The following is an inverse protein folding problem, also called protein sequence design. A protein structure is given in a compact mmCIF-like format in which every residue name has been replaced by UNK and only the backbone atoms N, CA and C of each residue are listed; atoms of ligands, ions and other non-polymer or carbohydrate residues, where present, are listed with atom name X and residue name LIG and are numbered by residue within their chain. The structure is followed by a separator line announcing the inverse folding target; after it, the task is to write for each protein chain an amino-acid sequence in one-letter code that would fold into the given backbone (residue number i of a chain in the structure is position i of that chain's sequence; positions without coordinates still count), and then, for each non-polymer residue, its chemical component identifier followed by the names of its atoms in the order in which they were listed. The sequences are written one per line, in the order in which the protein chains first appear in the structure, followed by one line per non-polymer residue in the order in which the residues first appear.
data_IF_677646930935
#
_entry.id   IF_677646930935
#
_cell.length_a   1.000
_cell.length_b   1.000
_cell.length_c   1.000
_cell.angle_alpha   90.00
_cell.angle_beta   90.00
_cell.angle_gamma   90.00
#
_symmetry.space_group_name_H-M   'P 1'
#
loop_
_entity.id
_entity.type
_entity.pdbx_description
1 polymer ?
#
# COMPACT_ATOMS: atom_id res chain seq x y z
N UNK A 1 8.04 73.61 13.40
CA UNK A 1 9.95 74.05 13.53
C UNK A 1 10.58 73.29 13.97
N UNK A 2 11.37 73.57 13.00
CA UNK A 2 13.07 73.99 12.79
C UNK A 2 13.76 72.98 12.21
N UNK A 3 14.00 73.28 11.44
CA UNK A 3 15.21 72.64 10.33
C UNK A 3 16.92 73.03 10.93
N UNK A 4 18.02 72.56 10.50
CA UNK A 4 18.55 72.05 10.19
C UNK A 4 20.25 72.21 10.67
N UNK A 5 21.22 70.94 10.76
CA UNK A 5 22.70 71.46 10.22
C UNK A 5 23.56 70.66 9.79
N UNK A 6 23.61 71.56 8.86
CA UNK A 6 25.09 70.32 7.41
C UNK A 6 26.36 70.41 8.69
N UNK A 7 27.28 69.83 7.88
CA UNK A 7 28.31 69.54 7.94
C UNK A 7 29.52 68.84 7.62
N UNK A 8 30.40 68.64 7.06
CA UNK A 8 31.17 68.85 5.97
C UNK A 8 32.30 67.73 5.45
N UNK A 9 32.52 67.64 4.30
CA UNK A 9 33.30 67.28 3.23
C UNK A 9 35.22 67.05 4.15
N UNK A 10 35.97 66.19 4.45
CA UNK A 10 37.11 66.16 4.37
C UNK A 10 37.58 65.03 3.47
N UNK A 11 38.35 65.38 2.12
CA UNK A 11 38.51 64.66 1.07
C UNK A 11 40.38 64.74 1.67
N UNK A 12 40.91 63.08 1.68
CA UNK A 12 42.22 63.19 1.21
C UNK A 12 42.73 62.63 0.98
N UNK A 13 43.60 62.69 -0.11
CA UNK A 13 43.77 61.65 -1.28
C UNK A 13 45.34 61.35 -0.85
N UNK A 14 45.77 59.82 -0.79
CA UNK A 14 46.82 59.16 -0.73
C UNK A 14 47.33 58.46 -1.49
N UNK A 15 48.28 58.14 -2.35
CA UNK A 15 48.77 57.42 -3.00
C UNK A 15 49.42 56.38 -2.44
N UNK A 16 49.41 55.30 -3.05
CA UNK A 16 50.30 54.34 -2.75
C UNK A 16 50.72 53.08 -3.80
N UNK A 17 51.58 53.21 -3.86
CA UNK A 17 52.49 51.76 -4.67
C UNK A 17 51.67 50.45 -4.90
N UNK A 18 51.57 50.16 -6.32
CA UNK A 18 51.16 49.13 -6.90
C UNK A 18 52.54 47.60 -6.22
N UNK A 19 52.21 47.18 -5.23
CA UNK A 19 52.68 45.24 -5.03
C UNK A 19 52.05 44.19 -6.15
N UNK A 20 53.16 44.14 -6.99
CA UNK A 20 52.20 43.12 -7.92
C UNK A 20 52.47 41.48 -6.95
N UNK A 21 51.29 41.15 -6.38
CA UNK A 21 50.40 39.43 -6.05
C UNK A 21 50.28 38.75 -7.37
N UNK A 22 50.92 38.11 -7.75
CA UNK A 22 50.58 36.76 -8.53
C UNK A 22 49.25 35.98 -7.94
N UNK A 23 48.16 36.00 -7.87
CA UNK A 23 47.18 34.77 -7.96
C UNK A 23 47.66 33.77 -8.86
N UNK A 24 48.04 32.40 -8.25
CA UNK A 24 47.81 31.22 -8.86
C UNK A 24 46.37 31.11 -9.57
N UNK A 25 46.55 31.02 -10.94
CA UNK A 25 44.97 30.22 -11.21
C UNK A 25 44.86 29.25 -10.57
N UNK A 26 43.73 28.46 -9.45
CA UNK A 26 43.58 27.51 -9.30
C UNK A 26 42.68 27.00 -10.75
N UNK A 27 43.18 25.81 -11.30
CA UNK A 27 42.22 25.29 -12.16
C UNK A 27 40.82 24.75 -11.89
N UNK A 28 39.70 25.05 -11.63
CA UNK A 28 38.41 24.21 -11.40
C UNK A 28 38.89 23.49 -11.90
N UNK A 29 38.32 22.50 -11.31
CA UNK A 29 38.55 20.79 -11.43
C UNK A 29 37.02 20.78 -12.00
N UNK A 30 36.89 20.73 -13.38
CA UNK A 30 35.48 20.58 -13.31
C UNK A 30 35.27 18.95 -12.97
N UNK A 31 33.95 19.32 -11.93
CA UNK A 31 33.26 18.19 -11.36
C UNK A 31 32.63 17.41 -12.22
N UNK A 32 33.31 16.42 -12.50
CA UNK A 32 32.53 14.94 -13.21
C UNK A 32 31.01 14.79 -12.90
N UNK A 33 30.17 14.73 -14.19
CA UNK A 33 29.28 14.63 -13.90
C UNK A 33 28.81 12.88 -13.08
N UNK A 34 27.76 13.94 -12.32
CA UNK A 34 27.44 12.68 -11.29
C UNK A 34 26.54 11.48 -12.04
N UNK A 35 27.29 10.65 -12.44
CA UNK A 35 25.98 9.70 -13.58
C UNK A 35 25.63 9.43 -12.39
N UNK A 36 24.04 9.29 -12.80
CA UNK A 36 22.83 8.74 -11.43
C UNK A 36 23.07 7.29 -11.97
N UNK A 37 23.05 6.59 -10.41
CA UNK A 37 23.24 5.37 -10.30
C UNK A 37 21.78 4.97 -10.89
N UNK A 38 21.49 4.25 -12.28
CA UNK A 38 20.40 4.19 -12.33
C UNK A 38 19.75 2.88 -11.21
N UNK A 39 19.03 3.15 -10.19
CA UNK A 39 18.90 2.33 -9.08
C UNK A 39 17.58 1.30 -10.36
N UNK A 40 18.10 0.23 -9.86
CA UNK A 40 17.00 -0.97 -10.47
C UNK A 40 15.72 -0.71 -10.07
N UNK A 41 14.79 -1.33 -11.15
CA UNK A 41 13.42 -0.71 -10.60
C UNK A 41 12.97 -2.09 -10.13
N UNK A 42 12.32 -1.14 -8.14
CA UNK A 42 12.16 -1.99 -7.44
C UNK A 42 11.24 -3.03 -7.78
N UNK A 43 11.64 -4.03 -7.18
CA UNK A 43 10.28 -5.26 -7.42
C UNK A 43 9.73 -5.16 -6.67
N UNK A 44 8.62 -5.63 -7.33
CA UNK A 44 7.39 -5.63 -6.36
C UNK A 44 6.97 -6.80 -5.15
N UNK A 45 6.45 -7.10 -3.86
CA UNK A 45 6.45 -8.39 -3.14
C UNK A 45 4.84 -8.68 -3.09
N UNK A 46 4.68 -9.66 -4.09
CA UNK A 46 3.50 -10.45 -4.30
C UNK A 46 2.63 -10.33 -3.15
N UNK A 47 3.60 -10.80 -2.17
CA UNK A 47 2.76 -11.48 -0.50
C UNK A 47 2.72 -10.60 0.26
N UNK A 48 3.41 -9.37 -0.07
CA UNK A 48 3.32 -7.89 1.08
C UNK A 48 1.64 -7.31 1.04
N UNK A 49 1.27 -6.99 2.33
CA UNK A 49 0.28 -6.60 2.68
C UNK A 49 0.31 -5.12 3.78
N UNK A 50 0.48 -4.06 3.21
CA UNK A 50 0.20 -3.15 4.47
C UNK A 50 -0.81 -2.92 4.83
N UNK A 51 -1.16 -3.15 6.34
CA UNK A 51 -2.36 -2.90 7.02
C UNK A 51 -2.04 -1.86 7.63
N UNK A 52 -3.23 -0.96 7.97
CA UNK A 52 -3.12 0.26 8.72
C UNK A 52 -2.25 1.56 7.62
N UNK A 53 -2.60 0.62 6.70
CA UNK A 53 -1.27 2.20 5.73
C UNK A 53 -1.45 3.52 6.26
N UNK A 54 -2.60 3.86 6.19
CA UNK A 54 -3.24 5.11 6.67
C UNK A 54 -2.50 5.70 7.44
N UNK A 55 -1.71 4.95 8.93
CA UNK A 55 -1.52 5.32 10.24
C UNK A 55 -0.22 5.89 9.50
N UNK A 56 0.90 5.15 8.50
CA UNK A 56 2.13 5.73 8.02
C UNK A 56 2.19 7.36 7.81
N UNK A 57 3.62 7.82 7.75
CA UNK A 57 3.87 8.99 7.14
C UNK A 57 3.38 9.73 5.73
N UNK A 58 3.51 8.76 5.14
CA UNK A 58 2.96 9.15 3.64
C UNK A 58 1.82 7.77 3.09
N UNK A 59 0.81 7.90 3.32
CA UNK A 59 0.01 7.06 3.33
C UNK A 59 0.18 6.02 1.42
N UNK A 60 -0.09 4.94 1.19
CA UNK A 60 0.25 4.62 0.31
C UNK A 60 1.76 4.77 -0.61
N UNK A 61 2.14 5.95 -0.49
CA UNK A 61 3.59 6.54 -0.86
C UNK A 61 4.63 5.22 -0.14
N UNK A 62 4.92 4.89 0.76
CA UNK A 62 5.43 4.40 2.08
C UNK A 62 5.44 2.82 1.21
N UNK A 63 4.35 2.47 1.55
CA UNK A 63 4.10 0.68 1.19
C UNK A 63 4.40 0.40 -0.48
N UNK A 64 3.96 1.56 -1.28
CA UNK A 64 4.69 1.31 -2.58
C UNK A 64 6.67 1.67 -2.33
N UNK A 65 6.91 2.35 -1.97
CA UNK A 65 8.44 2.39 -1.84
C UNK A 65 9.39 0.85 -1.17
N UNK A 66 8.18 0.41 -0.60
CA UNK A 66 8.61 -1.15 0.02
C UNK A 66 8.56 -1.99 -1.27
N UNK A 67 8.06 -1.88 -1.94
CA UNK A 67 7.23 -2.67 -2.95
C UNK A 67 5.95 -3.53 -2.60
N UNK A 68 5.30 -3.14 -1.63
CA UNK A 68 3.94 -3.37 -1.37
C UNK A 68 2.85 -4.22 -2.32
N UNK A 69 2.33 -5.08 -2.56
CA UNK A 69 1.54 -5.15 -3.66
C UNK A 69 -0.35 -4.64 -3.01
N UNK A 70 -0.74 -4.63 -1.86
CA UNK A 70 -1.66 -4.93 -1.19
C UNK A 70 -1.42 -3.83 -0.44
N UNK A 71 -2.50 -2.76 -0.22
CA UNK A 71 -2.65 -1.51 1.17
C UNK A 71 -3.92 -1.93 1.39
N UNK A 72 -4.09 -1.37 2.56
CA UNK A 72 -5.50 -1.18 3.43
C UNK A 72 -5.71 0.41 3.85
N UNK A 73 -6.86 0.51 3.52
CA UNK A 73 -7.65 1.86 3.91
C UNK A 73 -8.85 2.05 4.44
N UNK A 74 -9.24 2.18 5.61
CA UNK A 74 -10.56 2.41 6.76
C UNK A 74 -11.17 3.55 5.98
N UNK A 75 -12.32 3.26 5.96
CA UNK A 75 -12.99 4.49 5.40
C UNK A 75 -14.21 4.82 6.41
N UNK A 76 -14.62 6.19 6.51
CA UNK A 76 -16.08 7.03 7.18
C UNK A 76 -17.20 6.77 6.25
N UNK A 77 -17.86 6.65 6.17
CA UNK A 77 -18.72 7.86 5.07
C UNK A 77 -19.79 8.86 5.95
N UNK A 78 -18.95 10.42 5.82
CA UNK A 78 -19.68 11.27 6.60
C UNK A 78 -20.00 12.47 5.59
N UNK A 79 -21.09 13.12 5.45
CA UNK A 79 -21.55 14.08 4.97
C UNK A 79 -21.18 14.01 3.01
N UNK A 80 -21.56 12.07 2.77
CA UNK A 80 -21.12 12.42 1.61
C UNK A 80 -19.77 11.91 0.58
N UNK A 81 -18.58 12.47 2.21
CA UNK A 81 -17.64 11.90 1.84
C UNK A 81 -17.23 11.07 2.67
N UNK A 82 -15.79 9.96 1.87
CA UNK A 82 -15.44 8.89 2.18
C UNK A 82 -14.21 9.44 3.01
N UNK A 83 -13.65 9.28 4.14
CA UNK A 83 -12.72 9.92 4.99
C UNK A 83 -11.86 8.75 6.01
N UNK A 84 -10.37 9.00 5.78
CA UNK A 84 -9.74 7.75 6.26
C UNK A 84 -9.54 7.68 7.58
N UNK A 85 -9.94 7.70 8.12
CA UNK A 85 -9.08 6.97 9.93
C UNK A 85 -9.29 5.53 10.52
N UNK A 86 -8.52 5.14 11.60
CA UNK A 86 -9.22 4.27 12.12
C UNK A 86 -9.99 4.17 13.15
N UNK A 87 -10.55 5.29 14.23
CA UNK A 87 -11.32 5.37 14.67
C UNK A 87 -12.20 6.96 14.44
N UNK A 88 -13.37 7.23 14.12
CA UNK A 88 -14.05 8.04 14.30
C UNK A 88 -13.75 9.74 15.30
N UNK A 89 -13.13 9.07 15.89
CA UNK A 89 -12.01 10.87 16.74
C UNK A 89 -11.21 10.98 15.91
N UNK A 90 -10.52 10.23 15.17
CA UNK A 90 -9.52 10.77 14.08
C UNK A 90 -9.72 11.22 12.68
N UNK A 91 -10.94 11.33 12.46
CA UNK A 91 -11.29 11.88 11.25
C UNK A 91 -10.72 13.11 11.00
N UNK A 92 -10.41 13.56 10.32
CA UNK A 92 -10.04 14.86 9.16
C UNK A 92 -10.51 14.68 7.38
N UNK A 93 -10.99 16.06 7.74
CA UNK A 93 -11.91 16.52 6.53
C UNK A 93 -10.73 16.34 4.91
N UNK A 94 -9.52 16.82 5.52
CA UNK A 94 -8.74 16.46 4.30
C UNK A 94 -7.96 15.29 3.75
N UNK A 95 -7.89 14.03 5.09
CA UNK A 95 -7.68 12.98 4.80
C UNK A 95 -9.41 11.63 3.92
N UNK A 96 -9.42 12.08 2.56
CA UNK A 96 -10.20 11.40 1.93
C UNK A 96 -9.40 10.11 0.78
N UNK A 97 -10.36 9.23 0.79
CA UNK A 97 -9.90 8.02 0.05
C UNK A 97 -9.08 8.57 -1.02
N UNK A 98 -10.15 9.88 -1.54
CA UNK A 98 -9.80 10.31 -3.03
C UNK A 98 -8.30 10.85 -3.15
N UNK A 99 -8.42 11.46 -2.16
CA UNK A 99 -6.79 12.47 -1.51
C UNK A 99 -5.75 11.58 -1.48
N UNK A 100 -5.93 10.47 -0.62
CA UNK A 100 -4.63 9.11 -0.34
C UNK A 100 -3.89 8.57 -0.83
N UNK A 101 -5.28 8.04 -1.50
CA UNK A 101 -5.31 6.50 -2.58
C UNK A 101 -5.34 6.89 -3.84
N UNK A 102 -6.61 7.03 -4.45
CA UNK A 102 -7.12 6.78 -5.78
C UNK A 102 -6.46 7.73 -6.58
N UNK A 103 -6.49 9.14 -6.50
CA UNK A 103 -5.41 10.33 -6.86
C UNK A 103 -4.20 9.98 -7.21
N UNK A 104 -3.59 9.97 -6.33
CA UNK A 104 -2.28 9.41 -6.35
C UNK A 104 -2.11 8.38 -7.23
N UNK A 105 -2.64 7.07 -6.63
CA UNK A 105 -2.90 5.35 -7.56
C UNK A 105 -2.85 6.14 -9.23
N UNK A 106 -4.21 6.64 -9.42
CA UNK A 106 -4.37 7.27 -10.84
C UNK A 106 -3.12 7.90 -11.55
N UNK A 107 -2.24 9.34 -10.73
CA UNK A 107 -1.12 9.46 -11.09
C UNK A 107 0.29 8.82 -11.28
N UNK A 108 0.22 7.88 -10.47
CA UNK A 108 0.96 6.76 -10.93
C UNK A 108 0.87 5.67 -12.06
N UNK A 109 -0.81 5.57 -12.55
CA UNK A 109 -0.75 4.41 -13.48
C UNK A 109 -0.30 5.17 -14.35
N UNK A 110 -0.90 6.24 -14.77
CA UNK A 110 -0.79 7.73 -15.54
C UNK A 110 0.85 7.54 -15.87
N UNK A 111 1.91 7.69 -15.29
CA UNK A 111 3.30 7.98 -15.00
C UNK A 111 3.83 6.48 -15.39
N UNK A 112 3.31 5.34 -15.22
CA UNK A 112 3.96 4.18 -15.14
C UNK A 112 3.28 3.33 -16.54
N UNK A 113 2.65 4.01 -17.67
CA UNK A 113 1.77 3.74 -19.01
C UNK A 113 0.90 2.32 -18.67
N UNK A 114 -0.04 3.12 -17.51
CA UNK A 114 -0.93 1.61 -17.26
C UNK A 114 -0.67 0.11 -16.30
N UNK A 115 0.38 0.83 -15.19
CA UNK A 115 0.56 0.08 -14.10
C UNK A 115 0.78 1.05 -13.14
N UNK A 116 1.03 0.10 -11.80
CA UNK A 116 0.95 0.80 -10.60
C UNK A 116 2.64 0.92 -10.66
N UNK A 117 3.41 -0.18 -10.94
CA UNK A 117 5.00 -0.08 -10.86
C UNK A 117 5.32 -0.41 -11.83
N UNK A 118 6.56 -0.31 -12.89
CA UNK A 118 6.95 0.00 -14.01
C UNK A 118 7.17 -1.05 -14.44
N UNK A 119 6.82 -1.67 -15.65
CA UNK A 119 6.70 -3.38 -15.82
C UNK A 119 6.14 -4.14 -15.07
N UNK A 120 5.50 -4.05 -14.10
CA UNK A 120 5.01 -4.89 -13.22
C UNK A 120 3.55 -5.15 -13.95
N UNK A 121 2.81 -5.81 -14.31
CA UNK A 121 1.49 -6.34 -15.01
C UNK A 121 0.50 -6.23 -14.02
N UNK A 122 0.83 -7.59 -12.79
CA UNK A 122 -0.22 -7.86 -11.85
C UNK A 122 -1.19 -6.60 -11.16
N UNK A 123 -2.13 -6.78 -10.99
CA UNK A 123 -3.08 -5.29 -10.05
C UNK A 123 -2.46 -5.21 -8.74
N UNK A 124 -2.38 -4.13 -7.87
CA UNK A 124 -2.25 -3.30 -6.88
C UNK A 124 -3.39 -4.15 -6.21
N UNK A 125 -3.62 -4.29 -5.28
CA UNK A 125 -4.94 -4.51 -4.78
C UNK A 125 -5.07 -3.45 -3.39
N UNK A 126 -6.06 -2.69 -3.47
CA UNK A 126 -6.84 -2.09 -2.80
C UNK A 126 -7.63 -2.49 -1.74
N UNK A 127 -7.64 -3.04 -0.54
CA UNK A 127 -8.32 -3.08 0.63
C UNK A 127 -8.80 -2.14 1.28
N UNK A 128 -9.92 -1.42 0.93
CA UNK A 128 -10.85 -0.77 1.55
C UNK A 128 -12.05 -1.43 2.89
N UNK A 129 -11.64 -1.31 3.70
CA UNK A 129 -12.41 -1.63 5.00
C UNK A 129 -13.47 -0.50 5.67
N UNK A 130 -14.44 -0.96 5.83
CA UNK A 130 -16.03 -0.07 5.69
C UNK A 130 -15.78 0.12 7.44
N UNK A 131 -15.88 0.89 7.66
CA UNK A 131 -16.06 1.57 9.47
C UNK A 131 -17.48 2.04 9.51
N UNK A 132 -18.23 2.49 8.69
CA UNK A 132 -19.65 2.69 8.94
C UNK A 132 -21.09 2.11 8.37
N UNK A 133 -22.02 2.21 7.86
CA UNK A 133 -23.05 1.09 7.58
C UNK A 133 -22.52 1.38 6.10
N UNK A 134 -22.45 -0.27 5.69
CA UNK A 134 -21.91 -1.15 4.90
C UNK A 134 -22.23 -0.41 3.49
N UNK A 135 -23.81 -0.06 3.54
CA UNK A 135 -24.40 -0.51 2.50
C UNK A 135 -24.50 1.04 1.80
N UNK A 136 -24.57 1.91 2.84
CA UNK A 136 -24.22 3.41 2.43
C UNK A 136 -23.15 4.13 1.69
N UNK A 137 -21.83 3.57 2.63
CA UNK A 137 -20.38 3.85 2.37
C UNK A 137 -20.10 2.89 0.93
N UNK A 138 -20.83 1.82 0.94
CA UNK A 138 -20.46 1.38 -0.38
C UNK A 138 -21.22 1.78 -1.55
N UNK A 139 -22.06 2.48 -1.75
CA UNK A 139 -23.19 3.20 -2.63
C UNK A 139 -22.13 4.81 -2.79
N UNK A 140 -21.89 4.90 -2.55
CA UNK A 140 -20.83 6.33 -2.06
C UNK A 140 -19.65 6.08 -2.71
N UNK A 141 -18.91 4.78 -1.93
CA UNK A 141 -17.80 4.05 -2.86
C UNK A 141 -18.37 4.21 -4.40
N UNK A 142 -19.04 2.74 -4.73
CA UNK A 142 -18.89 3.23 -6.31
C UNK A 142 -19.47 4.12 -7.05
N UNK A 143 -20.15 5.24 -6.99
CA UNK A 143 -20.19 6.82 -7.60
C UNK A 143 -18.78 7.48 -7.62
N UNK A 144 -17.81 7.08 -6.29
CA UNK A 144 -16.66 8.01 -6.19
C UNK A 144 -15.80 6.82 -7.75
N UNK A 145 -15.73 5.36 -7.58
CA UNK A 145 -14.76 4.85 -8.05
C UNK A 145 -15.25 4.79 -9.17
N UNK A 146 -16.43 5.29 -9.91
CA UNK A 146 -16.52 5.67 -11.60
C UNK A 146 -15.43 6.37 -11.94
N UNK A 147 -15.17 7.45 -11.41
CA UNK A 147 -14.40 8.63 -11.80
C UNK A 147 -13.18 7.78 -12.24
N UNK A 148 -12.51 6.75 -11.52
CA UNK A 148 -11.47 6.06 -11.77
C UNK A 148 -11.17 4.50 -12.96
N UNK A 149 -12.25 4.44 -13.53
CA UNK A 149 -12.59 3.12 -13.94
C UNK A 149 -11.62 2.64 -15.00
N UNK A 150 -10.81 3.72 -15.72
CA UNK A 150 -9.99 3.40 -16.77
C UNK A 150 -8.65 2.46 -16.22
N UNK A 151 -8.66 3.06 -14.61
CA UNK A 151 -7.04 2.33 -13.61
C UNK A 151 -7.84 1.12 -13.37
N UNK A 152 -8.99 0.52 -12.92
CA UNK A 152 -9.64 -0.32 -12.13
C UNK A 152 -9.94 -1.29 -12.70
N UNK A 153 -9.66 -2.57 -12.01
CA UNK A 153 -10.19 -4.18 -12.30
C UNK A 153 -11.79 -3.47 -11.80
N UNK A 154 -12.30 -4.07 -13.48
CA UNK A 154 -13.92 -4.15 -13.20
C UNK A 154 -14.45 -5.57 -13.80
N UNK A 155 -15.77 -6.04 -12.90
CA UNK A 155 -16.91 -7.08 -13.58
C UNK A 155 -17.95 -6.49 -14.20
N UNK A 156 -17.91 -6.90 -15.34
CA UNK A 156 -19.48 -6.64 -16.18
C UNK A 156 -19.97 -8.01 -16.63
N UNK A 157 -21.13 -8.74 -16.62
CA UNK A 157 -22.09 -9.58 -16.72
C UNK A 157 -20.93 -10.56 -16.69
N UNK A 158 -20.30 -11.45 -15.56
CA UNK A 158 -20.06 -12.92 -15.18
C UNK A 158 -18.34 -12.74 -15.81
N UNK A 159 -17.58 -11.50 -16.27
CA UNK A 159 -16.32 -11.40 -16.80
C UNK A 159 -15.53 -9.96 -16.54
N UNK A 160 -14.78 -10.96 -15.76
CA UNK A 160 -13.57 -9.97 -14.85
C UNK A 160 -12.45 -9.49 -15.80
N UNK A 161 -12.37 -7.98 -15.86
CA UNK A 161 -11.53 -7.44 -16.59
C UNK A 161 -10.64 -6.37 -16.08
N UNK A 162 -9.11 -6.85 -16.11
CA UNK A 162 -8.22 -6.64 -14.83
C UNK A 162 -7.54 -5.31 -15.18
N UNK A 163 -7.42 -4.75 -14.32
CA UNK A 163 -7.02 -3.27 -14.26
C UNK A 163 -5.50 -3.26 -13.68
N UNK A 164 -5.00 -2.10 -13.43
CA UNK A 164 -3.80 -1.87 -12.36
C UNK A 164 -4.35 -1.94 -10.93
N UNK A 165 -5.23 -1.57 -10.42
CA UNK A 165 -6.26 -1.74 -9.29
C UNK A 165 -6.87 -2.42 -9.26
N UNK A 166 -7.02 -3.11 -8.44
CA UNK A 166 -8.47 -4.28 -7.80
C UNK A 166 -8.90 -3.75 -6.70
N UNK A 167 -9.82 -2.71 -5.87
CA UNK A 167 -10.36 -2.63 -4.89
C UNK A 167 -10.73 -3.77 -4.54
N UNK A 168 -11.03 -4.39 -3.19
CA UNK A 168 -11.38 -4.91 -2.49
C UNK A 168 -12.23 -4.66 -0.92
N UNK A 169 -13.26 -4.56 -1.16
CA UNK A 169 -14.44 -4.33 0.14
C UNK A 169 -14.75 -5.02 1.34
N UNK A 170 -13.54 -4.85 2.46
CA UNK A 170 -14.16 -5.25 4.04
C UNK A 170 -14.62 -4.59 4.54
N UNK A 171 -14.57 -4.60 5.93
CA UNK A 171 -15.51 -4.36 7.13
C UNK A 171 -16.99 -4.42 7.15
N UNK A 172 -17.78 -3.75 7.30
CA UNK A 172 -19.10 -3.70 7.74
C UNK A 172 -19.42 -4.69 6.20
N UNK A 173 -20.38 -5.57 6.59
CA UNK A 173 -20.98 -6.67 5.68
C UNK A 173 -22.09 -6.24 5.18
N UNK A 174 -22.67 -5.25 5.60
CA UNK A 174 -23.67 -4.99 5.06
C UNK A 174 -23.77 -4.32 3.47
N UNK A 175 -22.66 -3.79 2.89
CA UNK A 175 -21.77 -3.39 1.54
C UNK A 175 -22.23 -4.71 0.44
N UNK A 176 -22.05 -6.01 1.51
CA UNK A 176 -22.56 -7.12 0.48
C UNK A 176 -23.84 -7.12 -0.25
N UNK A 177 -24.61 -6.60 0.18
CA UNK A 177 -26.09 -6.42 -0.38
C UNK A 177 -26.40 -5.82 -1.64
N UNK A 178 -25.78 -4.23 -1.75
CA UNK A 178 -25.58 -3.13 -3.04
C UNK A 178 -24.56 -4.39 -3.86
N UNK A 179 -23.19 -4.69 -3.49
CA UNK A 179 -22.10 -5.20 -4.74
C UNK A 179 -22.70 -6.47 -5.17
N UNK A 180 -23.77 -7.39 -4.79
CA UNK A 180 -24.21 -8.72 -5.38
C UNK A 180 -25.28 -8.35 -6.10
N UNK A 181 -26.46 -7.10 -6.12
CA UNK A 181 -26.94 -6.50 -7.09
C UNK A 181 -26.60 -6.33 -8.34
N UNK A 182 -25.57 -5.97 -8.35
CA UNK A 182 -24.75 -5.00 -9.61
C UNK A 182 -24.30 -5.97 -10.27
N UNK A 183 -24.70 -5.57 -11.92
CA UNK A 183 -24.06 -6.69 -13.21
C UNK A 183 -23.02 -6.08 -13.49
N UNK A 184 -22.50 -4.74 -13.24
CA UNK A 184 -21.47 -4.02 -13.62
C UNK A 184 -20.86 -3.49 -12.19
N UNK A 185 -19.52 -3.69 -11.66
CA UNK A 185 -18.92 -3.26 -10.39
C UNK A 185 -17.18 -3.04 -10.86
N UNK A 186 -16.76 -1.89 -10.05
CA UNK A 186 -15.46 -2.01 -10.18
C UNK A 186 -14.61 -2.22 -8.74
N UNK A 187 -15.85 -2.73 -7.78
CA UNK A 187 -14.82 -3.36 -6.30
C UNK A 187 -15.50 -4.62 -6.43
N UNK A 188 -14.80 -5.07 -5.52
CA UNK A 188 -14.81 -6.82 -5.21
C UNK A 188 -15.10 -7.17 -3.90
N UNK A 189 -15.53 -8.43 -3.07
CA UNK A 189 -15.56 -8.35 -1.96
C UNK A 189 -14.74 -9.02 -1.12
N UNK A 190 -14.11 -8.80 0.11
CA UNK A 190 -13.59 -9.72 1.10
C UNK A 190 -14.44 -10.79 1.66
N UNK A 191 -14.29 -11.86 1.69
CA UNK A 191 -14.62 -13.35 1.79
C UNK A 191 -14.41 -13.59 3.40
N UNK A 192 -15.04 -14.81 3.95
CA UNK A 192 -14.81 -14.78 5.06
C UNK A 192 -14.24 -16.29 5.08
N UNK A 193 -14.18 -17.30 6.11
CA UNK A 193 -14.00 -18.56 5.62
C UNK A 193 -15.26 -19.08 5.79
N UNK A 194 -16.30 -18.85 6.04
CA UNK A 194 -17.46 -19.46 5.72
C UNK A 194 -17.56 -19.25 4.08
N UNK A 195 -17.27 -18.40 3.69
CA UNK A 195 -17.43 -18.27 2.34
C UNK A 195 -16.84 -19.12 0.93
N UNK A 196 -15.88 -20.10 2.13
CA UNK A 196 -15.20 -21.17 1.09
C UNK A 196 -16.04 -22.51 0.50
N UNK A 197 -15.91 -22.79 -0.52
CA UNK A 197 -16.77 -23.92 -1.39
C UNK A 197 -18.32 -23.05 -1.47
N UNK A 198 -18.50 -22.23 -1.26
CA UNK A 198 -20.01 -21.21 -1.56
C UNK A 198 -20.14 -21.25 -3.10
N UNK A 199 -21.61 -20.88 -3.44
CA UNK A 199 -21.59 -20.44 -4.97
C UNK A 199 -20.82 -18.80 -5.12
N UNK A 200 -20.53 -18.37 -4.32
CA UNK A 200 -19.75 -17.53 -4.35
C UNK A 200 -17.82 -17.62 -4.93
N UNK A 201 -18.34 -17.16 -6.07
CA UNK A 201 -16.76 -17.31 -7.38
C UNK A 201 -15.71 -16.29 -6.75
N UNK A 202 -14.89 -16.06 -7.08
CA UNK A 202 -13.57 -15.45 -6.99
C UNK A 202 -13.96 -14.02 -8.14
N UNK A 203 -14.70 -14.01 -8.87
CA UNK A 203 -15.11 -12.95 -9.86
C UNK A 203 -15.86 -11.51 -8.71
N UNK A 204 -16.61 -12.11 -8.03
CA UNK A 204 -17.06 -11.39 -6.42
C UNK A 204 -16.16 -11.21 -5.36
N UNK A 205 -15.68 -12.59 -5.10
CA UNK A 205 -15.15 -13.06 -3.75
C UNK A 205 -13.17 -13.35 -3.97
N UNK A 206 -12.47 -12.46 -4.34
CA UNK A 206 -11.37 -12.86 -4.68
C UNK A 206 -10.36 -13.10 -3.72
N UNK A 207 -10.38 -12.45 -2.47
CA UNK A 207 -9.99 -12.94 -1.20
C UNK A 207 -10.82 -13.10 -0.37
N UNK A 208 -10.33 -14.32 0.89
CA UNK A 208 -11.23 -14.67 1.90
C UNK A 208 -9.78 -14.07 3.17
N UNK A 209 -10.22 -13.41 3.58
CA UNK A 209 -9.72 -12.90 5.31
C UNK A 209 -10.08 -13.35 6.39
N UNK A 210 -9.50 -13.63 7.20
CA UNK A 210 -9.48 -14.31 8.66
C UNK A 210 -8.76 -13.55 9.80
N UNK A 211 -9.26 -13.53 11.06
CA UNK A 211 -8.44 -13.32 11.90
C UNK A 211 -7.62 -14.37 12.41
N UNK A 212 -6.60 -14.38 12.32
CA UNK A 212 -5.21 -15.40 13.51
C UNK A 212 -6.01 -16.17 14.06
N UNK A 213 -6.51 -15.32 15.80
CA UNK A 213 -6.56 -15.44 16.58
C UNK A 213 -7.43 -16.48 16.78
N UNK A 214 -8.42 -16.29 15.71
CA UNK A 214 -10.05 -17.10 15.87
C UNK A 214 -9.79 -18.27 15.24
N UNK A 215 -8.92 -18.44 15.10
CA UNK A 215 -8.53 -20.06 13.67
C UNK A 215 -7.56 -20.32 14.02
N UNK A 216 -6.34 -19.87 14.98
CA UNK A 216 -5.35 -20.62 15.81
C UNK A 216 -4.73 -20.07 16.70
N UNK A 217 -4.62 -21.17 17.55
CA UNK A 217 -3.63 -20.69 19.04
C UNK A 217 -2.22 -20.25 18.71
N UNK A 218 -1.86 -20.59 17.48
CA UNK A 218 -0.04 -21.00 18.00
C UNK A 218 0.05 -19.45 17.51
N UNK A 219 0.71 -18.95 18.40
CA UNK A 219 1.24 -17.29 17.70
C UNK A 219 3.12 -17.33 17.65
N UNK A 220 3.59 -18.50 17.10
CA UNK A 220 5.17 -18.02 16.83
C UNK A 220 5.97 -18.99 17.70
N UNK A 221 5.57 -18.93 18.94
CA UNK A 221 6.85 -19.64 20.13
C UNK A 221 6.83 -20.81 19.71
N UNK A 222 7.71 -21.73 19.61
CA UNK A 222 8.16 -22.82 19.83
C UNK A 222 7.63 -23.64 18.16
N UNK A 223 7.44 -25.26 18.04
CA UNK A 223 7.30 -25.74 16.91
C UNK A 223 5.40 -25.59 16.29
N UNK A 224 5.14 -25.00 15.44
CA UNK A 224 3.97 -24.34 15.07
C UNK A 224 3.31 -26.43 14.84
N UNK A 225 1.96 -26.90 15.72
CA UNK A 225 1.33 -27.92 15.98
C UNK A 225 1.17 -28.28 14.78
N UNK A 226 1.17 -29.92 14.47
CA UNK A 226 0.92 -30.22 13.17
C UNK A 226 -0.64 -30.20 12.81
N UNK A 227 -1.75 -30.47 13.76
CA UNK A 227 -3.13 -30.25 13.34
C UNK A 227 -3.17 -28.68 13.11
N UNK A 228 -2.97 -27.64 13.48
CA UNK A 228 -3.27 -26.34 13.26
C UNK A 228 -2.47 -26.04 11.63
N UNK A 229 -1.20 -26.53 11.00
CA UNK A 229 -0.80 -26.66 10.33
C UNK A 229 -1.11 -27.35 9.07
N UNK A 230 -1.89 -28.23 9.27
CA UNK A 230 -3.04 -29.14 8.56
C UNK A 230 -4.09 -28.41 8.23
N UNK A 231 -4.67 -27.39 9.01
CA UNK A 231 -5.85 -26.91 9.22
C UNK A 231 -5.36 -25.84 8.55
N UNK A 232 -4.74 -25.39 8.09
CA UNK A 232 -3.74 -23.98 7.13
C UNK A 232 -3.72 -23.87 5.88
N UNK A 233 -2.95 -25.50 5.46
CA UNK A 233 -2.96 -25.75 4.32
C UNK A 233 -4.31 -26.05 4.02
N UNK A 234 -4.86 -26.82 4.62
CA UNK A 234 -6.32 -27.10 3.93
C UNK A 234 -7.31 -26.09 4.02
N UNK A 235 -7.56 -24.65 4.88
CA UNK A 235 -7.59 -23.86 4.41
C UNK A 235 -7.27 -22.70 3.07
N UNK A 236 -6.11 -22.78 2.91
CA UNK A 236 -5.34 -22.45 2.17
C UNK A 236 -5.67 -22.73 0.67
N UNK A 237 -5.15 -24.31 0.80
CA UNK A 237 -6.05 -25.23 -0.49
C UNK A 237 -7.01 -24.80 -1.16
N UNK A 238 -8.59 -24.70 0.12
CA UNK A 238 -9.84 -24.68 -0.57
C UNK A 238 -10.17 -23.26 -1.36
N UNK A 239 -9.47 -21.82 -1.27
CA UNK A 239 -9.33 -20.84 -1.38
C UNK A 239 -9.28 -20.92 -3.02
N UNK A 240 -7.74 -21.39 -2.97
CA UNK A 240 -7.19 -21.76 -3.89
C UNK A 240 -7.54 -22.56 -5.12
N UNK A 241 -8.21 -23.85 -4.69
CA UNK A 241 -9.31 -24.09 -5.74
C UNK A 241 -10.05 -23.36 -5.73
N UNK A 242 -11.26 -22.33 -5.29
CA UNK A 242 -11.87 -21.43 -5.69
C UNK A 242 -11.55 -20.01 -6.79
N UNK A 243 -10.22 -20.41 -6.74
CA UNK A 243 -9.71 -19.13 -7.28
C UNK A 243 -9.29 -17.71 -6.74
N UNK A 244 -9.67 -18.01 -4.90
CA UNK A 244 -9.17 -16.85 -4.40
C UNK A 244 -7.94 -17.10 -3.95
N UNK A 245 -7.45 -16.04 -2.91
CA UNK A 245 -6.33 -15.62 -2.28
C UNK A 245 -6.84 -15.70 -0.79
N UNK A 246 -5.55 -15.89 0.06
CA UNK A 246 -5.60 -15.68 1.51
C UNK A 246 -5.33 -14.62 2.06
N UNK A 247 -5.24 -14.19 3.03
CA UNK A 247 -5.14 -13.27 3.98
C UNK A 247 -5.68 -13.29 5.05
N UNK A 248 -4.40 -13.59 5.95
CA UNK A 248 -4.80 -13.68 7.92
C UNK A 248 -4.31 -12.32 8.46
N UNK A 249 -5.18 -11.73 9.24
CA UNK A 249 -4.56 -10.35 9.79
C UNK A 249 -4.67 -10.98 11.67
N UNK A 250 -4.57 -10.03 12.72
CA UNK A 250 -4.20 -10.18 13.85
C UNK A 250 -3.02 -11.11 14.09
N UNK A 251 -2.02 -11.28 12.91
CA UNK A 251 -0.72 -12.18 13.46
C UNK A 251 0.35 -11.71 14.20
N UNK A 252 0.92 -12.23 15.24
CA UNK A 252 1.89 -11.07 15.20
C UNK A 252 2.50 -10.11 14.57
N UNK A 253 2.61 -8.84 14.97
CA UNK A 253 3.64 -8.15 14.16
C UNK A 253 4.85 -7.18 15.10
N UNK A 254 4.75 -7.69 15.94
CA UNK A 254 6.29 -7.08 16.81
C UNK A 254 7.29 -7.89 16.29
N UNK A 255 8.58 -6.99 15.95
CA UNK A 255 9.64 -7.49 15.19
C UNK A 255 10.53 -8.13 16.65
N UNK A 256 10.21 -9.69 16.04
CA UNK A 256 10.99 -10.64 16.37
C UNK A 256 10.87 -12.31 16.14
N UNK A 257 11.44 -13.43 16.50
CA UNK A 257 11.63 -14.75 16.00
C UNK A 257 10.17 -15.07 15.77
N UNK A 258 8.98 -14.98 16.99
CA UNK A 258 7.62 -15.34 16.93
C UNK A 258 7.22 -15.06 15.47
N UNK A 259 6.99 -13.49 14.85
CA UNK A 259 6.38 -13.26 14.18
C UNK A 259 6.97 -13.63 12.83
N UNK A 260 8.23 -13.92 12.66
CA UNK A 260 9.19 -14.41 11.53
C UNK A 260 9.03 -15.71 11.72
N UNK A 261 8.83 -16.76 12.82
CA UNK A 261 8.05 -17.64 12.06
C UNK A 261 6.55 -17.77 12.03
N UNK A 262 5.63 -17.30 12.55
CA UNK A 262 4.52 -17.04 11.58
C UNK A 262 4.54 -16.66 10.22
N UNK A 263 5.20 -15.39 9.59
CA UNK A 263 5.31 -15.42 8.74
C UNK A 263 6.21 -16.67 7.91
N UNK A 264 6.62 -17.62 7.81
CA UNK A 264 6.77 -18.47 7.04
C UNK A 264 6.23 -19.54 6.88
N UNK A 265 5.72 -19.96 8.03
CA UNK A 265 4.46 -21.17 7.86
C UNK A 265 3.74 -20.09 7.11
N UNK A 266 3.08 -19.37 6.95
CA UNK A 266 1.87 -18.31 5.87
C UNK A 266 2.59 -18.43 4.65
N UNK A 267 3.64 -18.33 4.55
CA UNK A 267 4.76 -18.80 3.16
C UNK A 267 4.52 -20.28 2.22
N UNK A 268 5.09 -20.66 3.90
CA UNK A 268 4.88 -22.67 3.60
C UNK A 268 4.00 -22.94 2.79
N UNK A 269 2.45 -22.70 3.79
CA UNK A 269 1.00 -23.17 3.37
C UNK A 269 0.47 -22.83 2.02
N UNK A 270 1.49 -21.26 1.46
CA UNK A 270 1.04 -20.02 0.31
C UNK A 270 0.15 -19.27 0.33
N UNK A 271 0.15 -18.79 2.12
CA UNK A 271 -0.81 -17.67 1.99
C UNK A 271 -0.79 -16.38 0.95
N UNK A 272 -1.63 -15.49 0.68
CA UNK A 272 -0.87 -14.88 -0.75
C UNK A 272 -0.63 -13.05 -0.12
N UNK A 273 -1.27 -12.91 1.18
CA UNK A 273 -0.95 -11.59 1.52
C UNK A 273 -0.63 -11.78 3.20
N UNK A 274 0.39 -11.41 3.57
CA UNK A 274 1.07 -11.68 4.21
C UNK A 274 1.17 -10.11 5.40
N UNK A 275 -0.19 -9.80 5.95
CA UNK A 275 0.05 -8.53 7.04
C UNK A 275 0.74 -7.98 7.96
N UNK A 276 1.18 -6.81 7.75
CA UNK A 276 2.17 -5.84 8.63
C UNK A 276 1.56 -4.78 8.32
N UNK A 277 2.13 -4.26 9.81
CA UNK A 277 2.15 -2.60 10.00
C UNK A 277 3.58 -2.10 9.91
N UNK A 278 4.98 -3.19 10.01
CA UNK A 278 6.29 -3.10 9.98
C UNK A 278 6.29 -3.11 8.29
N UNK A 279 6.28 -2.11 7.16
CA UNK A 279 6.70 -2.00 5.95
C UNK A 279 7.93 -2.51 6.06
N UNK A 280 8.87 -1.95 6.56
CA UNK A 280 10.56 -2.17 6.39
C UNK A 280 10.81 -3.82 6.96
N UNK A 281 10.33 -4.40 7.49
CA UNK A 281 10.52 -5.88 8.40
C UNK A 281 10.49 -6.92 7.28
N UNK A 282 9.08 -6.42 6.82
CA UNK A 282 8.29 -7.80 5.99
C UNK A 282 8.92 -7.11 4.44
N UNK A 283 9.69 -6.33 4.01
CA UNK A 283 10.52 -6.08 2.41
C UNK A 283 11.71 -6.69 2.90
N UNK A 284 12.40 -6.54 4.09
CA UNK A 284 13.34 -7.72 4.31
C UNK A 284 13.89 -9.15 4.53
N UNK A 285 12.47 -9.33 4.92
CA UNK A 285 12.28 -10.70 5.00
C UNK A 285 12.03 -11.41 3.34
N UNK A 286 10.92 -10.68 3.34
CA UNK A 286 10.32 -11.51 1.74
C UNK A 286 11.71 -11.58 1.10
N UNK A 287 12.51 -10.45 0.89
CA UNK A 287 13.69 -10.42 -0.14
C UNK A 287 15.04 -11.28 0.56
N UNK A 288 14.84 -11.99 1.84
CA UNK A 288 15.62 -12.70 2.15
C UNK A 288 15.08 -14.26 1.54
N UNK A 289 14.02 -14.72 1.79
CA UNK A 289 13.50 -15.47 1.51
C UNK A 289 13.07 -15.95 0.19
N UNK A 290 13.02 -14.98 -0.86
CA UNK A 290 12.85 -14.97 -2.06
C UNK A 290 14.51 -15.24 -3.08
N UNK A 291 15.43 -14.50 -1.84
CA UNK A 291 17.08 -14.85 -2.51
C UNK A 291 17.30 -16.51 -2.37
N UNK A 292 16.85 -17.31 -0.60
CA UNK A 292 17.29 -18.57 -0.52
C UNK A 292 17.03 -19.52 -1.53
N UNK A 293 15.56 -19.42 -2.35
CA UNK A 293 14.21 -20.24 -3.07
C UNK A 293 15.02 -20.04 -4.53
N UNK A 294 15.83 -19.35 -4.56
CA UNK A 294 16.62 -18.63 -5.82
C UNK A 294 18.52 -19.16 -6.38
N UNK A 295 18.94 -19.69 -5.24
CA UNK A 295 20.15 -20.44 -4.99
C UNK A 295 20.04 -22.01 -4.53
N UNK A 296 18.73 -22.27 -4.09
CA UNK A 296 18.55 -24.11 -4.18
C UNK A 296 18.02 -24.71 -5.11
N UNK A 297 17.30 -23.89 -6.47
CA UNK A 297 16.72 -24.14 -7.51
C UNK A 297 17.81 -23.93 -8.37
#
# INVERSE_FOLDING_TARGET
MAFPTRRRVVTTALATLAAGATVPLQSAAAAAPVVARHRPPLRPLRQAHAHNDYLHTHPLHDALSHGFTSVEADIFLVDGELLVAHEATDLDPTRTLASLYLDPLLARVRANHGTVYAGYREPVQLLIDIKTDGAAAYLELDRQLRRYRRMLTSYHDGRVRAGAVTPVISGDRAARVPMEAQRTRLAFYDGRLDDLGTAATASFIPLISSNWTESFDWLGAGPFPAAERDRLRALVGAAHRGGQRVRFWATPDVAGPERDAVWTELLAAGVDHLNTDDLAGLELFLRATNSRTRQGA
#
